data_IF_325296206971
#
_entry.id   IF_325296206971
#
_cell.length_a   1.000
_cell.length_b   1.000
_cell.length_c   1.000
_cell.angle_alpha   90.00
_cell.angle_beta   90.00
_cell.angle_gamma   90.00
#
_symmetry.space_group_name_H-M   'P 1'
#
loop_
_entity.id
_entity.type
_entity.pdbx_description
1 polymer ?
#
# COMPACT_ATOMS: atom_id res chain seq x y z
N UNK A 1 -49.88 -14.84 27.58
CA UNK A 1 -48.55 -14.14 27.47
C UNK A 1 -47.65 -15.47 28.84
N UNK A 2 -46.58 -15.97 27.64
CA UNK A 2 -45.83 -16.72 28.59
C UNK A 2 -44.64 -16.82 27.67
N UNK A 3 -43.40 -16.30 29.26
CA UNK A 3 -41.97 -15.85 28.63
C UNK A 3 -41.26 -16.89 28.23
N UNK A 4 -40.37 -16.93 26.82
CA UNK A 4 -39.62 -18.18 26.62
C UNK A 4 -37.79 -17.26 26.76
N UNK A 5 -37.55 -17.73 28.04
CA UNK A 5 -36.24 -17.46 28.41
C UNK A 5 -35.15 -18.32 27.35
N UNK A 6 -34.63 -18.05 26.63
CA UNK A 6 -33.60 -18.99 25.71
C UNK A 6 -33.10 -19.07 26.83
N UNK A 7 -32.25 -20.37 27.09
CA UNK A 7 -31.68 -21.67 27.42
C UNK A 7 -30.07 -21.13 26.89
N UNK A 8 -29.30 -20.76 27.86
CA UNK A 8 -28.00 -20.18 27.42
C UNK A 8 -27.14 -21.78 26.83
N UNK A 9 -26.83 -22.01 25.67
CA UNK A 9 -25.86 -23.07 25.42
C UNK A 9 -25.03 -23.84 26.04
N UNK A 10 -23.69 -24.20 26.24
CA UNK A 10 -22.62 -24.24 27.13
C UNK A 10 -21.74 -24.18 25.78
N UNK A 11 -20.76 -22.60 25.86
CA UNK A 11 -19.40 -21.92 24.94
C UNK A 11 -18.57 -23.23 24.93
N UNK A 12 -18.27 -24.69 24.76
CA UNK A 12 -17.55 -25.68 25.18
C UNK A 12 -17.29 -26.40 23.83
N UNK A 13 -18.74 -26.44 22.98
CA UNK A 13 -18.42 -27.41 21.76
C UNK A 13 -18.88 -27.12 20.54
N UNK A 14 -18.50 -25.86 20.43
CA UNK A 14 -18.93 -25.39 19.14
C UNK A 14 -18.02 -24.71 18.27
N UNK A 15 -16.40 -25.08 18.86
CA UNK A 15 -15.45 -24.41 18.58
C UNK A 15 -14.58 -25.69 17.85
N UNK A 16 -14.71 -26.67 17.68
CA UNK A 16 -13.85 -27.71 16.73
C UNK A 16 -14.62 -28.38 15.89
N UNK A 17 -15.33 -27.95 15.14
CA UNK A 17 -15.78 -28.41 13.70
C UNK A 17 -16.34 -27.48 12.64
N UNK A 18 -16.26 -26.02 12.60
CA UNK A 18 -15.66 -24.93 12.06
C UNK A 18 -14.62 -24.59 12.08
N UNK A 19 -13.34 -24.91 11.18
CA UNK A 19 -12.58 -24.70 10.27
C UNK A 19 -11.86 -23.54 10.85
N UNK A 20 -11.26 -23.12 11.68
CA UNK A 20 -10.70 -22.30 11.98
C UNK A 20 -9.56 -21.71 10.60
N UNK A 21 -9.81 -21.33 9.78
CA UNK A 21 -9.60 -20.27 8.75
C UNK A 21 -9.78 -18.94 9.45
N UNK A 22 -9.79 -18.70 11.17
CA UNK A 22 -9.42 -17.65 11.87
C UNK A 22 -8.21 -16.58 11.31
N UNK A 23 -8.29 -15.36 11.45
CA UNK A 23 -7.50 -14.21 11.44
C UNK A 23 -5.69 -15.16 12.24
N UNK A 24 -6.15 -15.69 12.63
CA UNK A 24 -4.71 -16.30 13.82
C UNK A 24 -3.91 -17.31 13.02
N UNK A 25 -3.91 -17.54 12.14
CA UNK A 25 -3.47 -18.15 11.26
C UNK A 25 -2.04 -17.17 10.35
N UNK A 26 -2.50 -15.75 10.00
CA UNK A 26 -1.38 -14.68 9.77
C UNK A 26 -0.47 -14.05 10.25
N UNK A 27 0.57 -14.27 9.98
CA UNK A 27 1.76 -13.90 10.99
C UNK A 27 1.61 -12.25 11.11
N UNK A 28 1.03 -11.44 10.65
CA UNK A 28 0.89 -10.43 10.77
C UNK A 28 0.01 -10.07 11.49
N UNK A 29 -1.18 -11.26 12.61
CA UNK A 29 -2.25 -11.12 12.83
C UNK A 29 -2.18 -10.47 14.22
N UNK A 30 -1.02 -10.97 15.20
CA UNK A 30 -0.63 -10.56 16.52
C UNK A 30 0.94 -10.54 16.62
N UNK A 31 0.84 -9.73 18.00
CA UNK A 31 2.31 -9.24 18.09
C UNK A 31 2.93 -10.57 18.68
N UNK A 32 4.51 -10.49 19.14
CA UNK A 32 5.40 -11.53 19.50
C UNK A 32 5.11 -11.18 21.31
N UNK A 33 4.57 -12.43 21.39
CA UNK A 33 4.55 -12.82 23.13
C UNK A 33 6.04 -12.77 23.50
N UNK A 34 6.88 -12.01 23.70
CA UNK A 34 8.35 -11.54 24.06
C UNK A 34 8.46 -10.47 25.01
N UNK A 35 8.77 -10.74 26.29
CA UNK A 35 8.42 -10.31 27.50
C UNK A 35 9.45 -9.13 27.74
N UNK A 36 9.57 -8.05 26.34
CA UNK A 36 10.66 -7.92 26.84
C UNK A 36 10.46 -6.06 25.41
N UNK A 37 11.27 -5.59 25.03
CA UNK A 37 11.23 -4.12 24.17
C UNK A 37 10.18 -4.38 23.16
N UNK A 38 10.07 -5.82 22.51
CA UNK A 38 9.42 -6.32 20.98
C UNK A 38 8.11 -5.92 21.09
N UNK A 39 7.63 -6.22 22.05
CA UNK A 39 6.23 -6.27 22.64
C UNK A 39 5.39 -4.84 22.59
N UNK A 40 6.33 -4.30 23.71
CA UNK A 40 6.38 -3.28 23.86
C UNK A 40 6.18 -1.68 22.58
N UNK A 41 7.41 -2.23 21.58
CA UNK A 41 6.93 -1.92 20.33
C UNK A 41 5.85 -1.96 19.38
N UNK A 42 5.68 -3.37 19.28
CA UNK A 42 4.18 -3.69 18.58
C UNK A 42 3.04 -3.22 18.81
N UNK A 43 2.72 -3.18 20.71
CA UNK A 43 1.70 -2.59 20.89
C UNK A 43 1.43 -0.83 20.87
N UNK A 44 2.69 -0.54 20.59
CA UNK A 44 2.93 1.14 20.33
C UNK A 44 2.22 1.61 18.91
N UNK A 45 2.52 0.49 18.10
CA UNK A 45 2.23 0.70 16.54
C UNK A 45 0.90 -0.38 16.38
N UNK A 46 0.91 -1.14 15.96
CA UNK A 46 0.03 -2.01 15.66
C UNK A 46 0.40 -3.77 15.29
N UNK A 47 0.60 -4.96 15.46
CA UNK A 47 0.72 -6.08 14.93
C UNK A 47 1.14 -6.13 13.42
N UNK A 48 0.28 -5.27 12.65
CA UNK A 48 0.77 -5.55 10.95
C UNK A 48 1.58 -4.26 10.59
N UNK A 49 1.78 -2.98 11.47
CA UNK A 49 2.78 -2.33 11.47
C UNK A 49 4.02 -2.53 11.86
N UNK A 50 4.04 -3.32 12.78
CA UNK A 50 5.35 -4.55 12.91
C UNK A 50 5.58 -4.94 12.37
N UNK A 51 4.89 -6.23 11.88
CA UNK A 51 5.07 -6.99 10.86
C UNK A 51 5.67 -6.52 9.56
N UNK A 52 5.48 -5.29 9.20
CA UNK A 52 5.99 -4.85 7.96
C UNK A 52 7.59 -4.28 8.37
N UNK A 53 7.94 -2.89 9.26
CA UNK A 53 8.57 -2.91 9.27
C UNK A 53 9.86 -3.39 10.03
N UNK A 54 9.75 -4.50 11.08
CA UNK A 54 10.86 -5.29 11.44
C UNK A 54 10.83 -6.55 11.06
N UNK A 55 9.74 -7.53 10.46
CA UNK A 55 10.11 -8.72 9.65
C UNK A 55 10.18 -8.63 8.70
N UNK A 56 9.27 -7.97 7.86
CA UNK A 56 9.30 -7.98 6.67
C UNK A 56 10.57 -7.33 5.87
N UNK A 57 10.58 -6.46 6.31
CA UNK A 57 11.68 -5.27 5.57
C UNK A 57 12.75 -5.40 6.32
N UNK A 58 12.95 -5.25 7.64
CA UNK A 58 13.44 -4.85 8.97
C UNK A 58 14.42 -3.66 8.41
N UNK A 59 13.82 -2.67 8.43
CA UNK A 59 14.16 -1.32 8.20
C UNK A 59 15.02 -0.64 9.19
N UNK A 60 16.24 0.35 8.62
CA UNK A 60 17.14 1.23 9.45
C UNK A 60 16.10 2.15 10.11
N UNK A 61 16.81 2.90 10.93
CA UNK A 61 16.29 4.16 11.52
C UNK A 61 16.72 5.04 10.63
N UNK A 62 17.86 5.23 9.99
CA UNK A 62 18.32 6.27 8.96
C UNK A 62 18.77 5.87 7.36
N UNK A 63 18.37 6.60 6.48
CA UNK A 63 19.22 6.58 5.16
C UNK A 63 20.42 6.53 5.24
N UNK A 64 21.22 6.94 6.20
CA UNK A 64 22.67 7.28 6.00
C UNK A 64 23.31 5.49 6.57
N UNK A 65 22.45 4.78 7.45
CA UNK A 65 23.03 3.64 7.74
C UNK A 65 22.32 2.38 6.92
N UNK A 66 22.79 2.10 6.30
CA UNK A 66 21.94 0.83 5.51
C UNK A 66 21.93 0.06 5.79
N UNK A 67 22.34 -0.56 6.96
CA UNK A 67 22.64 -1.85 7.49
C UNK A 67 22.98 -2.80 6.60
N UNK A 68 23.24 -4.17 6.56
CA UNK A 68 23.25 -5.63 5.54
C UNK A 68 22.15 -5.64 4.93
N UNK A 69 22.31 -6.28 3.42
CA UNK A 69 21.14 -6.77 2.72
C UNK A 69 20.69 -8.13 3.43
N UNK A 70 19.29 -7.78 3.66
CA UNK A 70 18.39 -9.43 4.36
C UNK A 70 18.63 -10.19 3.11
N UNK A 71 18.79 -11.24 3.51
CA UNK A 71 19.08 -12.61 2.60
C UNK A 71 17.63 -12.79 2.00
N UNK A 72 16.55 -12.93 2.48
CA UNK A 72 15.26 -12.81 2.39
C UNK A 72 14.64 -12.26 1.53
N UNK A 73 14.55 -11.03 1.28
CA UNK A 73 14.61 -9.84 0.36
C UNK A 73 15.36 -10.24 -0.83
N UNK A 74 16.42 -10.57 -0.37
CA UNK A 74 17.57 -10.67 -2.15
C UNK A 74 16.98 -11.92 -2.74
N UNK A 75 15.73 -13.38 -2.09
CA UNK A 75 15.81 -14.57 -2.06
C UNK A 75 14.53 -14.14 -3.26
N UNK A 76 13.74 -13.18 -2.72
CA UNK A 76 12.46 -12.84 -3.32
C UNK A 76 12.46 -12.42 -4.48
N UNK A 77 13.75 -11.02 -4.68
CA UNK A 77 14.04 -10.38 -6.15
C UNK A 77 15.06 -11.48 -6.96
N UNK A 78 15.49 -12.39 -6.18
CA UNK A 78 15.86 -13.44 -7.44
C UNK A 78 15.19 -13.94 -7.77
N UNK A 79 14.31 -14.47 -7.06
CA UNK A 79 12.83 -15.39 -7.66
C UNK A 79 11.62 -14.54 -8.35
N UNK A 80 12.16 -13.24 -8.16
CA UNK A 80 11.35 -12.36 -8.95
C UNK A 80 11.94 -12.19 -10.29
N UNK A 81 13.04 -12.00 -10.47
CA UNK A 81 14.23 -12.28 -11.67
C UNK A 81 13.96 -13.26 -12.54
N UNK A 82 13.80 -14.33 -11.78
CA UNK A 82 13.77 -15.41 -12.50
C UNK A 82 11.97 -15.95 -13.41
N UNK A 83 11.41 -15.85 -12.97
CA UNK A 83 9.87 -15.75 -13.45
C UNK A 83 10.18 -14.35 -14.27
N UNK A 84 10.51 -13.05 -14.74
CA UNK A 84 10.66 -11.94 -15.13
C UNK A 84 11.43 -12.85 -16.43
N UNK A 85 12.72 -13.38 -16.47
CA UNK A 85 13.55 -13.72 -17.37
C UNK A 85 12.76 -15.09 -17.83
N UNK A 86 11.88 -15.90 -17.78
CA UNK A 86 11.27 -17.01 -18.24
C UNK A 86 10.63 -16.55 -18.86
N UNK A 87 9.35 -15.43 -18.84
CA UNK A 87 8.27 -15.17 -19.64
C UNK A 87 9.04 -14.30 -20.58
N UNK A 88 10.29 -13.79 -20.74
CA UNK A 88 10.94 -12.74 -21.86
C UNK A 88 11.70 -13.35 -22.92
N UNK A 89 11.89 -14.71 -22.43
CA UNK A 89 12.59 -15.71 -23.80
C UNK A 89 12.08 -15.75 -24.80
N UNK A 90 10.80 -15.04 -25.23
CA UNK A 90 10.54 -15.36 -27.05
C UNK A 90 10.41 -14.07 -27.85
N UNK A 91 10.84 -13.04 -27.04
CA UNK A 91 10.60 -11.91 -28.12
C UNK A 91 10.82 -11.21 -29.41
N UNK A 92 10.48 -10.29 -30.21
CA UNK A 92 10.77 -10.35 -31.28
C UNK A 92 10.63 -8.72 -31.66
N UNK A 93 10.86 -8.09 -33.01
CA UNK A 93 11.30 -6.51 -32.80
C UNK A 93 11.15 -4.85 -33.36
N UNK A 94 11.74 -4.80 -32.06
CA UNK A 94 12.26 -2.47 -32.67
C UNK A 94 11.47 -1.41 -32.13
N UNK A 95 12.34 -0.39 -32.33
CA UNK A 95 12.32 0.92 -31.72
C UNK A 95 11.16 1.29 -30.79
N UNK A 96 11.59 2.81 -30.17
CA UNK A 96 12.23 3.87 -30.31
C UNK A 96 11.79 5.24 -29.62
N UNK A 97 12.42 6.14 -29.06
CA UNK A 97 12.49 7.32 -27.86
C UNK A 97 11.75 8.96 -28.42
N UNK A 98 10.48 9.45 -27.19
CA UNK A 98 10.51 10.42 -27.26
C UNK A 98 10.20 11.13 -25.92
N UNK A 99 11.06 12.55 -25.73
CA UNK A 99 10.66 12.97 -24.24
C UNK A 99 9.71 14.46 -24.23
N UNK A 100 9.20 14.64 -22.99
CA UNK A 100 8.33 15.44 -22.91
C UNK A 100 8.30 17.42 -21.96
N UNK A 101 7.96 18.10 -22.27
CA UNK A 101 8.06 19.25 -21.82
C UNK A 101 7.34 19.80 -20.79
N UNK A 102 7.13 20.78 -20.10
CA UNK A 102 7.15 21.29 -18.73
C UNK A 102 6.19 22.60 -19.05
N UNK A 103 4.93 22.39 -17.74
CA UNK A 103 4.21 23.59 -17.56
C UNK A 103 3.31 23.38 -15.57
N UNK A 104 3.55 24.03 -15.03
CA UNK A 104 2.72 24.58 -13.94
C UNK A 104 2.53 23.11 -12.48
N UNK A 105 2.62 23.88 -11.23
CA UNK A 105 3.83 23.11 -10.30
C UNK A 105 3.68 21.81 -10.15
N UNK A 106 2.27 21.65 -9.51
CA UNK A 106 1.98 20.32 -8.58
C UNK A 106 0.87 19.20 -8.91
N UNK A 107 -0.28 19.91 -8.48
CA UNK A 107 -1.25 19.05 -9.05
C UNK A 107 -1.42 18.62 -10.45
N UNK A 108 -1.09 19.57 -10.76
CA UNK A 108 -1.16 19.41 -12.71
C UNK A 108 -0.16 18.23 -12.94
N UNK A 109 1.17 18.39 -12.64
CA UNK A 109 1.85 17.79 -12.93
C UNK A 109 1.86 16.21 -12.46
N UNK A 110 1.31 16.20 -11.17
CA UNK A 110 0.82 14.73 -11.10
C UNK A 110 -0.12 14.19 -11.38
N UNK A 111 -1.13 15.13 -11.85
CA UNK A 111 -2.17 14.39 -12.54
C UNK A 111 -1.76 14.15 -14.01
N UNK A 112 -0.51 14.82 -14.71
CA UNK A 112 0.34 14.33 -15.89
C UNK A 112 0.65 13.16 -15.74
N UNK A 113 1.77 12.87 -14.28
CA UNK A 113 2.82 11.94 -14.04
C UNK A 113 2.08 10.91 -14.25
N UNK A 114 0.75 10.77 -13.26
CA UNK A 114 -0.12 9.53 -13.10
C UNK A 114 -0.58 9.05 -14.26
N UNK A 115 -0.92 10.12 -15.51
CA UNK A 115 -1.52 9.00 -16.52
C UNK A 115 -0.26 8.92 -17.82
N UNK A 116 0.92 9.53 -17.24
CA UNK A 116 1.83 8.66 -17.76
C UNK A 116 2.45 7.70 -17.49
N UNK A 117 2.60 7.35 -16.01
CA UNK A 117 2.56 6.50 -15.28
C UNK A 117 1.76 5.50 -15.55
N UNK A 118 0.09 5.43 -15.62
CA UNK A 118 -0.55 4.46 -15.97
C UNK A 118 -1.33 3.99 -17.01
N UNK A 119 -0.70 4.64 -18.30
CA UNK A 119 -0.84 3.97 -19.63
C UNK A 119 0.90 3.77 -19.68
N UNK A 120 1.79 3.89 -19.02
CA UNK A 120 3.65 3.73 -19.49
C UNK A 120 3.45 4.32 -20.82
N UNK A 121 3.34 5.10 -21.12
CA UNK A 121 4.03 6.21 -22.11
C UNK A 121 5.26 6.72 -21.92
N UNK A 122 5.95 6.77 -22.96
CA UNK A 122 7.37 6.94 -23.18
C UNK A 122 8.40 6.07 -22.52
N UNK A 123 7.80 4.58 -21.89
CA UNK A 123 8.56 3.21 -21.54
C UNK A 123 9.12 2.58 -23.34
N UNK A 124 8.17 3.04 -24.39
CA UNK A 124 8.68 2.01 -25.72
C UNK A 124 7.70 0.54 -25.37
N UNK A 125 6.94 0.34 -24.34
CA UNK A 125 6.41 -0.83 -24.42
C UNK A 125 5.18 -0.58 -25.25
N UNK A 126 3.98 0.25 -25.60
CA UNK A 126 3.24 0.72 -26.26
C UNK A 126 3.76 0.55 -28.15
N UNK A 127 4.74 1.35 -28.06
CA UNK A 127 5.34 1.22 -29.85
C UNK A 127 5.68 -0.05 -29.81
N UNK A 128 6.59 -1.30 -28.79
CA UNK A 128 7.02 -2.22 -29.26
C UNK A 128 5.34 -3.63 -29.58
N UNK A 129 4.38 -2.88 -28.68
CA UNK A 129 3.02 -3.76 -28.87
C UNK A 129 2.70 -3.76 -29.97
N UNK A 130 2.09 -2.00 -30.36
CA UNK A 130 1.82 -1.60 -31.51
C UNK A 130 2.23 -2.11 -32.63
N UNK A 131 3.84 -2.64 -32.77
CA UNK A 131 4.54 -2.64 -33.98
C UNK A 131 3.59 -4.33 -34.49
N UNK A 132 3.58 -5.18 -33.46
CA UNK A 132 2.80 -6.28 -33.73
C UNK A 132 1.92 -6.61 -34.55
N UNK A 133 1.04 -5.56 -34.42
CA UNK A 133 -0.45 -5.57 -35.15
C UNK A 133 -0.56 -5.65 -36.58
N UNK A 134 -1.26 -6.19 -37.65
CA UNK A 134 -1.13 -6.14 -38.58
C UNK A 134 -1.02 -4.82 -39.18
N UNK A 135 -0.82 -4.45 -41.00
CA UNK A 135 -0.87 -2.96 -40.96
C UNK A 135 -2.46 -2.62 -41.54
N UNK A 136 -3.00 -3.49 -41.23
CA UNK A 136 -4.73 -3.22 -41.88
C UNK A 136 -5.47 -3.55 -40.71
N UNK A 137 -4.83 -2.91 -39.09
CA UNK A 137 -5.48 -2.90 -37.71
C UNK A 137 -6.00 -2.06 -37.32
N UNK A 138 -7.30 -1.39 -36.80
CA UNK A 138 -7.93 0.17 -36.52
C UNK A 138 -7.27 -0.17 -34.70
N UNK A 139 -6.22 1.00 -35.17
CA UNK A 139 -5.86 1.53 -34.29
C UNK A 139 -6.46 2.42 -33.42
N UNK A 140 -6.85 3.53 -34.26
CA UNK A 140 -7.96 3.95 -32.99
C UNK A 140 -8.94 3.70 -32.38
N UNK A 141 -9.46 2.43 -32.58
CA UNK A 141 -10.55 1.53 -31.89
C UNK A 141 -10.02 0.85 -30.24
N UNK A 142 -8.49 -0.02 -30.89
CA UNK A 142 -7.80 -0.05 -30.30
C UNK A 142 -7.40 0.86 -28.78
N UNK A 143 -6.82 2.14 -29.12
CA UNK A 143 -7.05 3.05 -27.93
C UNK A 143 -7.55 3.60 -27.63
N UNK A 144 -8.89 3.85 -28.24
CA UNK A 144 -9.82 4.16 -27.47
C UNK A 144 -10.43 3.33 -26.57
N UNK A 145 -10.67 2.06 -27.04
CA UNK A 145 -10.80 1.10 -25.84
C UNK A 145 -9.81 0.98 -24.60
N UNK A 146 -8.48 1.02 -25.01
CA UNK A 146 -7.54 0.78 -23.80
C UNK A 146 -7.86 2.03 -23.12
N UNK A 147 -7.83 3.19 -23.81
CA UNK A 147 -7.96 4.65 -22.67
C UNK A 147 -9.75 4.60 -21.41
N UNK A 148 -10.31 3.88 -22.15
CA UNK A 148 -11.58 4.16 -21.61
C UNK A 148 -11.94 2.78 -20.20
N UNK A 149 -11.16 1.41 -20.39
CA UNK A 149 -10.87 0.16 -19.90
C UNK A 149 -9.97 0.77 -18.81
N UNK A 150 -9.01 1.50 -18.91
CA UNK A 150 -7.67 2.22 -18.15
C UNK A 150 -8.25 3.42 -17.37
N UNK A 151 -9.12 4.06 -17.42
CA UNK A 151 -10.55 5.23 -16.67
C UNK A 151 -11.03 4.33 -16.21
N UNK A 152 -11.95 3.31 -16.49
CA UNK A 152 -13.23 2.28 -15.18
C UNK A 152 -12.50 1.71 -14.44
N UNK A 153 -11.34 1.00 -14.62
CA UNK A 153 -10.34 0.57 -14.15
C UNK A 153 -9.98 1.26 -12.82
N UNK A 154 -9.82 2.43 -13.12
CA UNK A 154 -8.62 3.32 -12.13
C UNK A 154 -9.98 3.78 -11.14
N UNK A 155 -11.16 4.65 -11.26
CA UNK A 155 -12.60 4.53 -11.04
C UNK A 155 -12.93 3.28 -10.05
N UNK A 156 -12.79 2.60 -10.58
CA UNK A 156 -13.45 1.29 -10.13
C UNK A 156 -12.54 0.68 -8.87
N UNK A 157 -11.13 0.87 -9.33
CA UNK A 157 -9.93 0.49 -8.01
C UNK A 157 -10.26 1.92 -6.97
N UNK A 158 -10.67 2.44 -7.31
CA UNK A 158 -10.73 4.10 -6.61
C UNK A 158 -11.78 4.12 -5.47
N UNK A 159 -12.65 3.17 -6.01
CA UNK A 159 -13.80 2.84 -5.01
C UNK A 159 -13.59 1.51 -3.60
N UNK A 160 -13.15 0.50 -4.53
CA UNK A 160 -12.56 -0.34 -3.43
C UNK A 160 -12.26 0.33 -2.62
N UNK A 161 -10.64 1.38 -2.85
CA UNK A 161 -9.54 1.42 -2.20
C UNK A 161 -10.25 2.15 -0.91
N UNK A 162 -11.34 3.27 -1.20
CA UNK A 162 -12.03 4.21 -0.53
C UNK A 162 -12.71 3.74 0.51
N UNK A 163 -13.65 2.70 0.05
CA UNK A 163 -14.52 1.85 0.55
C UNK A 163 -13.50 1.23 1.76
N UNK A 164 -12.49 0.13 1.58
CA UNK A 164 -11.65 0.03 2.71
C UNK A 164 -11.20 0.81 3.73
N UNK A 165 -10.21 1.99 2.88
CA UNK A 165 -10.31 3.34 4.12
C UNK A 165 -11.16 3.83 4.70
N UNK A 166 -12.60 3.81 4.38
CA UNK A 166 -13.45 4.43 5.21
C UNK A 166 -13.87 2.87 6.26
N UNK A 167 -13.78 1.53 5.92
CA UNK A 167 -14.18 0.41 7.01
C UNK A 167 -12.84 0.92 7.77
N UNK A 168 -11.86 0.78 7.85
CA UNK A 168 -10.17 1.28 8.40
C UNK A 168 -10.80 1.95 9.50
N UNK A 169 -11.01 3.51 8.98
CA UNK A 169 -11.63 5.03 9.71
C UNK A 169 -12.66 4.62 10.67
N UNK A 170 -13.88 3.58 10.82
CA UNK A 170 -14.68 2.79 11.25
C UNK A 170 -14.48 2.20 11.96
N UNK A 171 -13.67 1.37 12.24
CA UNK A 171 -13.03 -0.01 12.96
C UNK A 171 -12.01 -0.36 13.82
N UNK A 172 -11.09 1.24 13.43
CA UNK A 172 -9.53 1.61 14.03
C UNK A 172 -10.11 1.51 15.57
N UNK A 173 -9.64 0.97 16.37
CA UNK A 173 -9.88 0.27 17.92
C UNK A 173 -9.19 1.28 18.53
N UNK A 174 -8.83 2.96 17.93
CA UNK A 174 -8.18 3.84 18.32
C UNK A 174 -9.21 4.91 18.76
N UNK A 175 -10.74 4.36 19.25
CA UNK A 175 -11.98 5.59 19.90
C UNK A 175 -10.86 5.47 21.15
N UNK A 176 -10.75 4.57 21.87
CA UNK A 176 -9.87 4.44 23.08
C UNK A 176 -8.29 4.96 23.35
N UNK A 177 -7.04 4.76 22.42
CA UNK A 177 -5.75 5.16 22.37
C UNK A 177 -5.55 6.77 22.11
N UNK A 178 -6.56 7.22 20.74
CA UNK A 178 -6.98 8.60 20.40
C UNK A 178 -7.38 9.25 21.47
N UNK A 179 -8.29 9.01 22.35
CA UNK A 179 -9.06 9.32 23.29
C UNK A 179 -8.05 9.52 24.41
N UNK A 180 -6.79 8.50 24.90
CA UNK A 180 -6.08 8.85 25.33
C UNK A 180 -5.20 9.46 25.32
N UNK A 181 -4.70 10.05 24.10
CA UNK A 181 -3.66 10.65 23.50
C UNK A 181 -4.33 12.04 23.70
N UNK A 182 -5.33 12.79 23.13
CA UNK A 182 -6.66 14.12 23.48
C UNK A 182 -6.47 14.53 24.98
N UNK A 183 -7.23 13.19 25.70
CA UNK A 183 -6.97 13.31 27.22
C UNK A 183 -5.57 13.65 27.75
N UNK A 184 -4.58 13.41 27.38
CA UNK A 184 -3.74 13.34 28.13
C UNK A 184 -3.01 15.35 27.40
N UNK A 185 -3.20 15.45 26.21
CA UNK A 185 -2.66 16.72 25.47
C UNK A 185 -3.90 17.80 26.29
N UNK A 186 -4.98 17.62 26.40
CA UNK A 186 -5.89 18.40 27.46
C UNK A 186 -5.41 18.75 28.38
N UNK A 187 -5.25 17.52 29.70
CA UNK A 187 -4.44 17.81 30.27
C UNK A 187 -3.45 18.52 31.12
N UNK A 188 -2.35 18.10 30.12
CA UNK A 188 -1.06 19.51 29.35
C UNK A 188 -1.70 20.63 29.30
N UNK A 189 -2.60 20.88 28.21
CA UNK A 189 -2.93 22.45 28.13
C UNK A 189 -3.68 23.41 29.26
N UNK A 190 -4.58 22.38 29.43
CA UNK A 190 -5.31 22.82 31.00
C UNK A 190 -4.52 22.70 32.37
N UNK A 191 -3.19 22.21 32.11
CA UNK A 191 -2.01 22.77 33.72
C UNK A 191 -1.30 24.19 33.19
N UNK A 192 -1.38 24.17 31.65
CA UNK A 192 -0.73 25.23 31.52
C UNK A 192 -1.78 26.66 30.96
N UNK A 193 -2.47 26.46 31.70
CA UNK A 193 -4.19 27.06 31.50
C UNK A 193 -4.01 27.85 30.47
N UNK A 194 -3.74 27.34 29.12
CA UNK A 194 -3.72 28.00 27.95
C UNK A 194 -4.86 27.89 27.03
N UNK A 195 -5.21 28.92 26.36
CA UNK A 195 -6.97 28.74 25.65
C UNK A 195 -7.97 28.51 26.30
N UNK A 196 -8.20 28.53 27.47
CA UNK A 196 -9.19 28.05 28.28
C UNK A 196 -9.32 26.67 28.63
N UNK A 197 -8.62 25.70 28.36
CA UNK A 197 -8.59 24.34 28.18
C UNK A 197 -8.84 23.56 29.94
N UNK A 198 -9.38 23.04 30.44
CA UNK A 198 -10.14 22.39 31.57
C UNK A 198 -9.84 20.94 31.31
N UNK A 199 -9.68 20.22 32.48
CA UNK A 199 -9.36 19.15 32.27
C UNK A 199 -10.35 17.98 32.03
N UNK A 200 -11.79 18.50 31.44
CA UNK A 200 -12.64 17.55 31.00
C UNK A 200 -13.26 18.47 30.13
N UNK A 201 -12.36 19.25 29.69
CA UNK A 201 -12.87 19.67 27.72
C UNK A 201 -13.29 18.70 27.27
N UNK A 202 -13.97 18.78 26.12
CA UNK A 202 -14.57 18.27 24.70
C UNK A 202 -13.24 17.73 23.83
N UNK A 203 -12.81 16.73 23.21
CA UNK A 203 -12.56 16.47 22.54
C UNK A 203 -12.54 17.75 21.19
N UNK A 204 -13.84 17.71 20.75
CA UNK A 204 -14.33 19.15 19.67
C UNK A 204 -13.70 20.30 19.99
N UNK A 205 -13.46 20.45 21.26
CA UNK A 205 -13.48 21.76 21.69
C UNK A 205 -11.57 22.35 21.44
N UNK A 206 -10.89 20.85 21.99
CA UNK A 206 -9.82 20.90 21.67
C UNK A 206 -8.99 20.97 19.99
N UNK A 207 -9.82 20.03 18.94
CA UNK A 207 -10.10 20.52 17.93
C UNK A 207 -10.17 21.56 17.35
N UNK A 208 -11.00 22.44 17.38
CA UNK A 208 -11.08 24.05 16.90
C UNK A 208 -10.09 24.91 17.76
N UNK A 209 -9.96 24.64 18.77
CA UNK A 209 -8.38 25.62 19.57
C UNK A 209 -7.30 25.56 18.95
N UNK A 210 -7.12 23.96 18.60
CA UNK A 210 -5.68 23.20 18.38
C UNK A 210 -5.09 24.38 16.70
N UNK A 211 -5.38 24.91 16.34
CA UNK A 211 -5.27 25.73 15.68
C UNK A 211 -4.83 27.40 15.52
N UNK A 212 -5.16 27.61 17.14
CA UNK A 212 -5.27 29.12 17.66
C UNK A 212 -4.04 28.48 18.41
N UNK A 213 -3.26 27.43 18.27
CA UNK A 213 -2.07 26.84 19.36
C UNK A 213 -0.80 28.15 19.20
N UNK A 214 -0.19 28.82 19.77
CA UNK A 214 1.26 28.88 19.61
C UNK A 214 2.28 27.76 18.80
N UNK A 215 2.61 27.86 17.58
CA UNK A 215 3.69 26.73 16.97
C UNK A 215 5.30 26.39 17.99
N UNK A 216 5.36 27.39 18.55
CA UNK A 216 6.04 26.84 19.93
C UNK A 216 5.50 26.12 20.60
N UNK A 217 4.87 26.38 21.57
CA UNK A 217 3.87 25.41 22.75
C UNK A 217 3.60 24.01 21.66
N UNK A 218 3.68 23.80 20.54
CA UNK A 218 3.18 22.75 19.97
C UNK A 218 4.12 21.64 19.97
N UNK A 219 5.53 22.37 19.48
CA UNK A 219 6.54 21.75 19.05
C UNK A 219 7.26 21.42 20.46
N UNK A 220 7.14 22.23 21.60
CA UNK A 220 7.51 22.35 22.91
C UNK A 220 7.12 20.78 23.30
N UNK A 221 5.44 20.77 23.60
CA UNK A 221 5.04 19.90 24.56
C UNK A 221 4.58 18.88 23.16
N UNK A 222 5.14 18.59 22.18
CA UNK A 222 4.68 17.46 21.07
C UNK A 222 3.71 17.24 21.00
N UNK A 223 2.86 18.34 20.51
CA UNK A 223 1.06 17.85 20.79
C UNK A 223 0.74 17.36 19.35
N UNK A 224 0.26 16.37 19.85
CA UNK A 224 0.17 16.24 17.84
C UNK A 224 -1.69 16.28 17.08
N UNK A 225 -1.80 17.19 16.77
CA UNK A 225 -3.33 17.22 16.27
C UNK A 225 -3.57 16.58 15.28
N UNK A 226 -4.02 15.40 16.02
CA UNK A 226 -4.59 14.28 15.63
C UNK A 226 -5.70 13.86 14.66
N UNK A 227 -5.59 14.69 13.24
CA UNK A 227 -7.22 14.66 12.61
C UNK A 227 -7.17 12.98 11.71
N UNK A 228 -8.05 12.73 11.61
CA UNK A 228 -8.31 11.36 11.29
C UNK A 228 -8.06 11.36 9.55
N UNK A 229 -8.21 12.83 8.92
CA UNK A 229 -7.66 12.92 7.23
C UNK A 229 -6.53 12.50 7.50
N UNK A 230 -5.28 13.23 8.33
CA UNK A 230 -4.01 12.81 8.15
C UNK A 230 -3.21 11.61 8.24
N UNK A 231 -3.96 10.76 8.99
CA UNK A 231 -3.55 9.27 9.44
C UNK A 231 -4.40 8.39 8.35
N UNK A 232 -5.62 8.97 7.62
CA UNK A 232 -5.75 8.39 6.14
C UNK A 232 -5.00 8.50 5.30
N UNK A 233 -4.35 10.46 5.09
CA UNK A 233 -3.40 10.34 3.88
C UNK A 233 -1.42 9.58 4.39
N UNK A 234 -1.30 10.04 5.61
CA UNK A 234 -0.48 8.86 5.88
C UNK A 234 -0.02 7.63 5.80
N UNK A 235 -1.24 6.98 5.46
CA UNK A 235 -1.69 5.31 5.70
C UNK A 235 -1.87 5.22 4.20
N UNK A 236 -2.41 6.14 3.35
CA UNK A 236 -2.89 5.50 1.85
C UNK A 236 -1.60 6.25 0.92
N UNK A 237 -0.36 6.69 1.07
CA UNK A 237 0.41 6.47 0.43
C UNK A 237 1.30 5.87 0.33
N UNK A 238 1.91 5.77 -1.38
CA UNK A 238 2.66 4.26 -1.27
C UNK A 238 2.56 2.99 -0.92
N UNK A 239 3.89 2.14 -0.41
CA UNK A 239 3.13 0.74 -0.18
C UNK A 239 2.77 0.33 0.94
N UNK A 240 2.71 1.18 1.88
CA UNK A 240 1.79 1.40 3.47
C UNK A 240 0.33 1.25 3.04
N UNK A 241 -0.22 1.52 2.32
CA UNK A 241 -1.64 1.18 1.57
C UNK A 241 -1.54 -0.23 1.66
N UNK A 242 -1.01 -0.68 0.72
CA UNK A 242 -1.34 -2.49 0.57
C UNK A 242 -0.70 -2.97 1.51
N UNK A 243 0.49 -2.89 2.27
CA UNK A 243 1.15 -3.81 2.83
C UNK A 243 0.93 -3.71 4.71
N UNK A 244 0.07 -2.59 5.00
CA UNK A 244 -0.46 -1.91 6.19
C UNK A 244 -1.99 -2.11 6.33
N UNK A 245 -2.69 -1.33 5.04
CA UNK A 245 -4.33 -0.94 5.36
C UNK A 245 -4.73 -1.82 4.77
N UNK A 246 -4.29 -2.31 4.16
CA UNK A 246 -5.37 -3.66 3.07
C UNK A 246 -5.09 -4.67 4.24
N UNK A 247 -4.15 -5.26 5.10
CA UNK A 247 -3.74 -6.24 5.85
C UNK A 247 -4.38 -6.26 6.96
N UNK A 248 -4.17 -5.10 7.61
CA UNK A 248 -5.37 -4.72 8.32
C UNK A 248 -6.71 -4.92 8.44
N UNK A 249 -7.34 -4.39 7.43
CA UNK A 249 -8.44 -4.67 7.17
C UNK A 249 -8.99 -6.14 6.73
N UNK A 250 -8.22 -6.85 6.28
CA UNK A 250 -8.29 -8.40 5.76
C UNK A 250 -8.18 -9.38 7.10
N UNK A 251 -7.51 -9.06 8.50
CA UNK A 251 -7.76 -9.67 9.54
C UNK A 251 -9.06 -9.53 9.90
N UNK A 252 -10.03 -8.76 9.61
CA UNK A 252 -11.22 -8.46 10.17
C UNK A 252 -12.51 -9.50 9.38
N UNK A 253 -11.90 -9.49 7.89
CA UNK A 253 -13.06 -10.60 6.98
C UNK A 253 -12.83 -11.60 7.38
N UNK A 254 -13.88 -12.55 7.77
CA UNK A 254 -13.73 -13.88 8.05
C UNK A 254 -14.00 -14.29 6.58
N UNK A 255 -13.58 -15.58 5.62
CA UNK A 255 -12.32 -16.06 6.00
C UNK A 255 -10.89 -15.20 5.82
N UNK A 256 -10.39 -14.82 6.93
CA UNK A 256 -8.97 -13.92 6.17
C UNK A 256 -8.00 -14.19 5.39
N UNK A 257 -7.49 -15.47 5.81
CA UNK A 257 -6.33 -16.50 4.67
C UNK A 257 -7.01 -16.16 3.28
N UNK A 258 -8.06 -16.77 2.95
CA UNK A 258 -8.74 -16.59 1.68
C UNK A 258 -8.54 -14.99 0.87
N UNK A 259 -9.13 -13.97 1.72
CA UNK A 259 -8.77 -12.43 1.08
C UNK A 259 -7.27 -12.60 1.20
N UNK A 260 -6.45 -12.94 1.99
CA UNK A 260 -5.45 -12.75 1.85
C UNK A 260 -4.61 -13.33 0.42
N UNK A 261 -4.62 -14.42 0.21
CA UNK A 261 -4.00 -14.85 -0.88
C UNK A 261 -4.69 -14.27 -2.43
N UNK A 262 -5.92 -13.86 -2.30
CA UNK A 262 -6.73 -13.24 -3.42
C UNK A 262 -6.09 -12.09 -3.92
N UNK A 263 -6.21 -11.28 -2.49
CA UNK A 263 -5.77 -9.93 -2.52
C UNK A 263 -4.06 -9.76 -2.87
N UNK A 264 -2.88 -10.56 -2.45
CA UNK A 264 -1.70 -10.34 -2.99
C UNK A 264 -1.23 -11.47 -4.28
N UNK A 265 -2.49 -12.35 -5.15
CA UNK A 265 -2.24 -12.37 -6.37
C UNK A 265 -2.73 -11.52 -6.75
N UNK A 266 -3.85 -11.00 -6.76
CA UNK A 266 -3.95 -9.86 -7.78
C UNK A 266 -2.44 -9.07 -7.87
N UNK A 267 -2.46 -8.17 -6.61
CA UNK A 267 -1.02 -7.25 -6.59
C UNK A 267 0.41 -7.88 -7.67
N UNK A 268 0.74 -9.45 -7.49
CA UNK A 268 1.45 -9.74 -8.37
C UNK A 268 1.18 -9.34 -9.41
N UNK A 269 0.15 -10.63 -9.72
CA UNK A 269 -0.72 -10.07 -11.21
C UNK A 269 -0.35 -8.73 -12.26
N UNK A 270 -0.81 -7.49 -11.17
CA UNK A 270 -0.85 -6.83 -11.61
C UNK A 270 0.61 -5.99 -11.98
N UNK A 271 1.95 -6.41 -10.86
CA UNK A 271 2.88 -5.81 -10.84
C UNK A 271 3.31 -6.43 -11.94
N UNK A 272 3.58 -8.33 -12.22
CA UNK A 272 3.84 -8.44 -13.56
C UNK A 272 4.00 -8.44 -14.87
N UNK A 273 2.16 -7.96 -14.99
CA UNK A 273 2.07 -7.43 -16.04
C UNK A 273 2.64 -6.27 -16.94
N UNK A 274 2.42 -5.21 -15.60
CA UNK A 274 3.62 -3.90 -16.02
C UNK A 274 4.93 -4.16 -15.73
N UNK A 275 5.67 -5.01 -15.42
CA UNK A 275 7.17 -5.13 -15.59
C UNK A 275 7.50 -6.05 -17.34
N UNK A 276 6.28 -7.19 -17.42
CA UNK A 276 6.31 -7.58 -18.60
C UNK A 276 6.89 -6.39 -19.43
N UNK A 277 5.64 -5.51 -20.11
CA UNK A 277 5.46 -4.17 -20.52
C UNK A 277 6.76 -3.59 -20.61
N UNK A 278 7.13 -3.13 -19.49
CA UNK A 278 8.90 -2.19 -19.54
C UNK A 278 9.88 -3.20 -19.03
N UNK A 279 10.07 -4.28 -19.41
CA UNK A 279 10.66 -5.19 -19.79
C UNK A 279 11.00 -5.42 -21.23
N UNK A 280 10.05 -5.76 -21.82
CA UNK A 280 9.83 -5.81 -23.51
C UNK A 280 10.41 -4.63 -23.93
N UNK A 281 10.17 -2.79 -23.43
CA UNK A 281 9.92 -2.20 -24.31
C UNK A 281 12.03 -1.47 -24.07
N UNK A 282 12.35 -1.80 -22.79
CA UNK A 282 14.02 -2.05 -22.50
C UNK A 282 14.69 -2.69 -23.73
N UNK A 283 14.22 -3.85 -23.94
CA UNK A 283 15.12 -5.02 -24.56
C UNK A 283 14.89 -5.16 -26.17
N UNK A 284 13.80 -4.50 -26.59
CA UNK A 284 13.68 -3.71 -27.47
C UNK A 284 14.84 -2.78 -27.82
N UNK A 285 14.90 -1.89 -27.23
CA UNK A 285 15.95 -0.61 -27.58
C UNK A 285 17.47 -1.39 -27.45
N UNK A 286 17.94 -2.29 -26.46
CA UNK A 286 19.19 -3.09 -26.41
C UNK A 286 19.68 -3.96 -27.76
N UNK A 287 18.45 -4.77 -28.40
CA UNK A 287 18.63 -5.67 -29.41
C UNK A 287 18.81 -4.68 -30.69
N UNK A 288 18.21 -3.70 -30.70
CA UNK A 288 18.36 -2.65 -31.88
C UNK A 288 19.82 -1.77 -32.09
N UNK A 289 20.91 -1.94 -31.13
CA UNK A 289 22.01 -1.56 -31.16
C UNK A 289 22.64 -2.58 -32.01
N UNK A 290 23.65 -1.96 -33.29
CA UNK A 290 24.34 -2.62 -34.02
C UNK A 290 25.63 -3.74 -33.46
N UNK A 291 26.16 -3.23 -32.32
CA UNK A 291 26.98 -4.14 -31.38
C UNK A 291 26.41 -5.90 -30.87
N UNK A 292 25.30 -5.70 -30.39
CA UNK A 292 24.60 -6.83 -29.75
C UNK A 292 24.34 -7.70 -31.39
N UNK A 293 23.78 -7.31 -32.17
CA UNK A 293 23.47 -7.66 -33.74
C UNK A 293 24.52 -9.34 -33.87
N UNK A 294 25.77 -8.75 -33.75
CA UNK A 294 26.64 -10.00 -33.88
C UNK A 294 26.79 -11.17 -32.88
N UNK A 295 26.06 -11.27 -31.92
CA UNK A 295 25.56 -12.38 -30.40
C UNK A 295 24.15 -12.54 -30.68
N UNK A 296 24.19 -14.31 -30.52
CA UNK A 296 22.92 -14.94 -31.16
C UNK A 296 21.97 -14.75 -30.02
N UNK A 297 21.02 -14.20 -30.03
CA UNK A 297 19.54 -13.64 -28.69
C UNK A 297 20.11 -14.79 -27.61
N UNK A 298 20.05 -16.33 -27.79
CA UNK A 298 20.27 -17.13 -26.41
C UNK A 298 21.94 -17.05 -25.66
N UNK A 299 22.81 -16.09 -25.84
CA UNK A 299 24.20 -16.00 -25.46
C UNK A 299 24.06 -14.51 -24.97
N UNK A 300 22.78 -13.80 -25.17
CA UNK A 300 22.80 -12.67 -24.29
C UNK A 300 22.26 -12.26 -23.51
N UNK A 301 20.82 -13.36 -23.73
CA UNK A 301 20.20 -13.04 -21.90
C UNK A 301 20.83 -14.32 -21.25
N UNK A 302 21.41 -15.28 -21.21
CA UNK A 302 21.58 -16.01 -20.50
C UNK A 302 20.93 -17.43 -20.60
#
# INVERSE_FOLDING_TARGET
MKNYTARKLPTSLTNSFCLQLSADTLPWAHCPADNGTREAECNKASSTVYFWYREALDASPSIEDPGVPRWWIVLYLLLAWIIVFFIVMKGIQSSGKVSLFRLYPTVWLDAATQVFYSFGLAFGSLIAFGSYNPPNNNCVRDVLLVSVCNALTAIYASVVIFSILGFKAFTMPTQSLMMTIFSREIKILAALNVSGFTPTSSHDYYREEFGNLNESLVARYNLSGCTMSRQLEEAAEGTGLAFIVFTQAILKLTPAPFWSIIFFMMLLSLGLGSQIGIMEGMLCTIFDIDFFKRLSKPVITG
#
